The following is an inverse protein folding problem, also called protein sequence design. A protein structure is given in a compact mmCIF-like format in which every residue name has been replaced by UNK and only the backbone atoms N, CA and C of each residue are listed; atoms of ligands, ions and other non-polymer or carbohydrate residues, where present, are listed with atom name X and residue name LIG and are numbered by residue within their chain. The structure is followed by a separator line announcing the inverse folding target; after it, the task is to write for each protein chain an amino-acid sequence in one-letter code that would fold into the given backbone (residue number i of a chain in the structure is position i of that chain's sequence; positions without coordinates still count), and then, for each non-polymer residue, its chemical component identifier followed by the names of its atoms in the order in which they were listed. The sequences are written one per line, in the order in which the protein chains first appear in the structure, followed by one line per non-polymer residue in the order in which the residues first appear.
data_IF_814705045560
#
_entry.id   IF_814705045560
#
_cell.length_a   1.000
_cell.length_b   1.000
_cell.length_c   1.000
_cell.angle_alpha   90.00
_cell.angle_beta   90.00
_cell.angle_gamma   90.00
#
_symmetry.space_group_name_H-M   'P 1'
#
loop_
_entity.id
_entity.type
_entity.pdbx_description
1 polymer ?
#
# COMPACT_ATOMS: atom_id res chain seq x y z
N UNK A 1 3.06 -11.27 11.26
CA UNK A 1 2.14 -12.61 11.15
C UNK A 1 3.68 -13.74 11.70
N UNK A 2 3.28 -14.78 12.38
CA UNK A 2 3.74 -15.52 13.05
C UNK A 2 4.93 -16.43 12.73
N UNK A 3 4.15 -16.86 11.40
CA UNK A 3 4.52 -18.04 10.54
C UNK A 3 5.63 -17.80 9.23
N UNK A 4 5.47 -16.40 8.80
CA UNK A 4 5.84 -16.01 7.71
C UNK A 4 7.31 -16.28 7.19
N UNK A 5 7.65 -15.95 7.99
CA UNK A 5 9.21 -16.67 7.67
C UNK A 5 9.70 -18.13 8.01
N UNK A 6 8.75 -19.27 8.29
CA UNK A 6 8.55 -20.17 8.32
C UNK A 6 8.14 -21.30 7.65
N UNK A 7 7.12 -20.43 7.09
CA UNK A 7 5.88 -21.56 6.19
C UNK A 7 5.79 -21.01 5.19
N UNK A 8 5.27 -21.30 3.99
CA UNK A 8 4.64 -20.09 2.59
C UNK A 8 3.20 -19.98 3.30
N UNK A 9 2.84 -18.57 3.97
CA UNK A 9 1.72 -18.34 3.88
C UNK A 9 2.08 -16.67 4.36
N UNK A 10 0.28 -16.01 3.33
CA UNK A 10 0.25 -15.11 3.98
C UNK A 10 -0.88 -14.84 4.21
N UNK A 11 -1.18 -13.19 4.90
CA UNK A 11 -2.94 -13.02 5.11
C UNK A 11 -3.54 -12.20 4.18
N UNK A 12 -4.64 -12.86 4.41
CA UNK A 12 -5.48 -12.32 2.76
C UNK A 12 -5.97 -10.95 3.61
N UNK A 13 -6.47 -10.62 4.65
CA UNK A 13 -7.39 -9.47 4.99
C UNK A 13 -5.92 -8.39 4.90
N UNK A 14 -4.90 -8.55 5.36
CA UNK A 14 -3.63 -7.39 5.13
C UNK A 14 -2.94 -7.67 4.41
N UNK A 15 -2.52 -8.69 2.85
CA UNK A 15 -1.73 -8.56 2.51
C UNK A 15 -2.56 -8.74 0.97
N UNK A 16 -3.67 -9.60 0.74
CA UNK A 16 -4.34 -9.27 -0.32
C UNK A 16 -5.33 -8.27 -0.66
N UNK A 17 -5.55 -8.00 0.74
CA UNK A 17 -6.55 -6.40 0.65
C UNK A 17 -5.57 -5.03 0.25
N UNK A 18 -4.41 -5.37 0.69
CA UNK A 18 -3.46 -4.23 0.40
C UNK A 18 -3.19 -4.22 -1.45
N UNK A 19 -2.83 -5.47 -1.59
CA UNK A 19 -2.25 -5.71 -3.03
C UNK A 19 -3.92 -5.51 -4.11
N UNK A 20 -4.91 -5.09 -3.74
CA UNK A 20 -6.11 -5.25 -4.38
C UNK A 20 -6.41 -3.72 -4.66
N UNK A 21 -6.40 -3.15 -3.51
CA UNK A 21 -6.08 -1.96 -3.45
C UNK A 21 -5.02 -0.77 -3.75
N UNK A 22 -3.84 -1.22 -3.75
CA UNK A 22 -3.46 -0.71 -4.21
C UNK A 22 -2.78 -0.48 -6.02
N UNK A 23 -3.53 -1.85 -6.70
CA UNK A 23 -3.91 -2.16 -8.16
C UNK A 23 -5.26 -1.02 -8.55
N UNK A 24 -5.85 -0.78 -7.68
CA UNK A 24 -7.21 0.06 -7.92
C UNK A 24 -6.60 1.38 -8.07
N UNK A 25 -5.92 2.27 -7.07
CA UNK A 25 -4.89 3.18 -7.09
C UNK A 25 -4.34 4.06 -8.45
N UNK A 26 -3.23 2.52 -8.39
CA UNK A 26 -2.38 2.78 -9.73
C UNK A 26 -3.24 2.37 -11.00
N UNK A 27 -4.30 2.00 -11.24
CA UNK A 27 -5.06 1.76 -12.43
C UNK A 27 -5.92 3.63 -12.44
N UNK A 28 -6.49 3.90 -11.27
CA UNK A 28 -7.01 5.16 -11.46
C UNK A 28 -5.90 5.94 -11.83
N UNK A 29 -4.60 6.65 -11.24
CA UNK A 29 -3.64 7.48 -11.41
C UNK A 29 -3.48 7.07 -13.25
N UNK A 30 -3.70 5.71 -13.86
CA UNK A 30 -2.71 5.90 -14.92
C UNK A 30 -4.08 6.62 -15.62
N UNK A 31 -5.21 5.87 -15.39
CA UNK A 31 -6.87 6.80 -15.76
C UNK A 31 -6.33 8.19 -15.53
N UNK A 32 -5.75 8.98 -14.85
CA UNK A 32 -5.56 10.54 -14.93
C UNK A 32 -4.12 11.01 -15.40
N UNK A 33 -3.67 10.38 -15.88
CA UNK A 33 -2.49 10.66 -15.99
C UNK A 33 -1.58 11.71 -14.87
N UNK A 34 -1.78 10.75 -13.87
CA UNK A 34 -1.56 11.02 -12.82
C UNK A 34 0.01 10.37 -11.46
N UNK A 35 0.87 10.91 -10.72
CA UNK A 35 1.57 9.98 -10.12
C UNK A 35 1.55 9.47 -8.60
N UNK A 36 1.99 8.94 -8.19
CA UNK A 36 1.50 8.33 -6.67
C UNK A 36 2.25 9.04 -5.74
N UNK A 37 3.31 9.67 -6.14
CA UNK A 37 4.29 10.65 -5.42
C UNK A 37 3.64 11.60 -5.16
N UNK A 38 2.86 12.16 -5.89
CA UNK A 38 1.99 13.68 -6.27
C UNK A 38 0.47 13.00 -4.81
N UNK A 39 0.55 12.28 -4.88
CA UNK A 39 -0.79 12.20 -4.09
C UNK A 39 -1.29 11.91 -2.06
N UNK A 40 -1.84 12.83 -1.66
CA UNK A 40 -2.19 12.45 -0.37
C UNK A 40 -3.25 11.84 0.05
N UNK A 41 -2.85 10.90 0.49
CA UNK A 41 -3.79 9.69 0.59
C UNK A 41 -4.47 9.46 2.72
N UNK A 42 -5.54 9.28 2.67
CA UNK A 42 -6.43 9.13 4.03
C UNK A 42 -7.01 7.62 3.99
N UNK A 43 -6.79 7.19 4.55
CA UNK A 43 -7.32 5.91 5.53
C UNK A 43 -8.61 5.97 6.73
N UNK A 44 -9.49 6.00 6.36
CA UNK A 44 -10.77 5.68 6.88
C UNK A 44 -10.89 4.11 7.78
N UNK A 45 -9.99 4.48 8.96
CA UNK A 45 -10.16 2.94 9.69
C UNK A 45 -8.25 2.48 9.39
N UNK A 46 -8.36 2.19 10.94
CA UNK A 46 -7.15 2.03 11.65
C UNK A 46 -6.90 0.71 12.37
N UNK A 47 -7.80 -0.76 11.52
CA UNK A 47 -7.61 -2.00 11.54
C UNK A 47 -6.62 -2.62 10.63
N UNK A 48 -6.67 -4.40 10.68
CA UNK A 48 -5.55 -4.96 9.95
C UNK A 48 -6.07 -4.82 8.64
N UNK A 49 -7.13 -4.38 7.92
CA UNK A 49 -7.35 -4.14 6.15
C UNK A 49 -6.60 -2.71 5.74
N UNK A 50 -7.11 -1.87 6.92
CA UNK A 50 -6.41 -0.55 6.60
C UNK A 50 -5.11 -0.43 6.97
N UNK A 51 -4.58 -0.55 8.07
CA UNK A 51 -2.83 -1.27 7.70
C UNK A 51 -2.00 -1.34 6.99
N UNK A 52 -2.75 -2.64 6.39
CA UNK A 52 -2.31 -3.31 5.57
C UNK A 52 -2.49 -2.69 3.72
N UNK A 53 -3.37 -2.05 3.72
CA UNK A 53 -3.35 -1.18 2.41
C UNK A 53 -2.31 0.30 2.51
N UNK A 54 -2.30 0.83 4.07
CA UNK A 54 -1.29 1.80 4.18
C UNK A 54 0.66 1.57 4.30
N UNK A 55 0.49 -0.11 4.45
CA UNK A 55 1.63 -0.33 4.06
C UNK A 55 2.07 -1.14 2.70
N UNK A 56 1.00 -1.31 2.24
CA UNK A 56 1.74 -1.31 0.85
C UNK A 56 1.69 -0.12 -0.46
N UNK A 57 1.07 1.13 -0.16
CA UNK A 57 0.51 2.28 -0.80
C UNK A 57 2.27 2.93 -0.35
N UNK A 58 2.68 2.84 0.94
CA UNK A 58 3.88 3.36 1.61
C UNK A 58 5.12 2.68 0.76
N UNK A 59 4.80 1.48 0.27
CA UNK A 59 6.25 0.48 0.03
C UNK A 59 6.26 0.71 -1.26
N UNK A 60 5.19 1.10 -2.38
CA UNK A 60 4.90 1.35 -3.63
C UNK A 60 5.53 2.75 -3.86
N UNK A 61 4.94 3.96 -2.61
CA UNK A 61 5.79 5.29 -2.96
C UNK A 61 7.51 5.31 -3.11
N UNK A 62 7.82 4.65 -1.76
CA UNK A 62 9.31 4.23 -1.71
C UNK A 62 9.81 3.99 -3.26
N UNK A 63 9.13 2.93 -3.72
CA UNK A 63 9.58 2.08 -5.27
C UNK A 63 9.50 3.21 -6.27
N UNK A 64 8.68 4.83 -6.22
CA UNK A 64 8.72 5.89 -6.81
C UNK A 64 10.18 6.67 -6.72
N UNK A 65 10.91 6.12 -6.01
CA UNK A 65 12.07 7.73 -5.33
C UNK A 65 11.91 7.99 -4.46
N UNK A 66 10.67 7.97 -3.61
CA UNK A 66 10.73 8.86 -2.51
C UNK A 66 11.42 8.65 -1.04
N UNK A 67 12.09 8.80 -0.38
CA UNK A 67 12.37 8.77 1.02
C UNK A 67 11.41 8.37 1.89
N UNK A 68 11.76 7.42 3.25
CA UNK A 68 10.95 6.90 4.08
C UNK A 68 10.08 8.34 4.57
N UNK A 69 10.72 10.02 4.84
CA UNK A 69 10.30 10.43 4.76
C UNK A 69 8.78 11.01 4.28
N UNK A 70 9.15 11.04 2.95
CA UNK A 70 8.12 11.71 2.45
C UNK A 70 7.12 10.73 2.04
N UNK A 71 7.46 9.35 2.45
CA UNK A 71 6.50 8.58 1.78
C UNK A 71 5.21 8.02 2.74
N UNK A 72 5.27 9.22 3.99
CA UNK A 72 4.76 9.44 5.21
C UNK A 72 4.16 10.76 5.26
N UNK A 73 4.75 11.72 4.70
CA UNK A 73 4.27 12.92 4.67
C UNK A 73 2.85 13.12 3.59
#
# INVERSE_FOLDING_TARGET
MFHRDKMCTFNDDMQGTGATALACVLAGLHATNSELKDQRIVFLGAGTAGVGIADQIHSAMLQTGLSHEEAYE
#
